data_IF_485987541768
#
_entry.id   IF_485987541768
#
_cell.length_a   1.000
_cell.length_b   1.000
_cell.length_c   1.000
_cell.angle_alpha   90.00
_cell.angle_beta   90.00
_cell.angle_gamma   90.00
#
_symmetry.space_group_name_H-M   'P 1'
#
loop_
_entity.id
_entity.type
_entity.pdbx_description
1 polymer ?
#
# COMPACT_ATOMS: atom_id res chain seq x y z
N UNK A 1 18.40 -56.64 56.06
CA UNK A 1 17.88 -54.82 54.80
C UNK A 1 17.54 -55.09 53.90
N UNK A 2 16.28 -54.46 53.66
CA UNK A 2 15.31 -54.47 52.45
C UNK A 2 15.91 -53.45 52.00
N UNK A 3 16.48 -53.65 50.34
CA UNK A 3 16.59 -52.31 49.30
C UNK A 3 15.29 -52.50 48.68
N UNK A 4 14.79 -51.14 48.30
CA UNK A 4 13.57 -50.84 47.93
C UNK A 4 13.74 -49.96 46.84
N UNK A 5 13.63 -50.92 45.29
CA UNK A 5 13.26 -50.28 44.24
C UNK A 5 12.44 -49.07 44.03
N UNK A 6 12.72 -47.71 43.62
CA UNK A 6 12.07 -46.83 43.72
C UNK A 6 11.87 -46.35 42.04
N UNK A 7 10.44 -47.10 41.52
CA UNK A 7 9.79 -46.68 39.68
C UNK A 7 9.63 -45.30 40.24
N UNK A 8 10.20 -44.10 39.18
CA UNK A 8 9.53 -42.93 39.63
C UNK A 8 8.90 -42.98 38.17
N UNK A 9 7.62 -43.01 38.03
CA UNK A 9 6.30 -42.56 37.05
C UNK A 9 6.51 -40.82 36.68
N UNK A 10 6.82 -40.72 34.87
CA UNK A 10 6.40 -39.87 34.56
C UNK A 10 5.28 -39.36 34.26
N UNK A 11 5.27 -38.21 34.97
CA UNK A 11 4.08 -37.55 34.30
C UNK A 11 4.04 -36.50 32.99
N UNK A 12 3.51 -36.90 31.84
CA UNK A 12 3.82 -36.52 31.10
C UNK A 12 2.18 -35.44 31.16
N UNK A 13 2.95 -34.24 31.98
CA UNK A 13 1.51 -33.05 31.76
C UNK A 13 1.18 -32.68 30.47
N UNK A 14 0.02 -33.24 29.84
CA UNK A 14 -0.42 -32.18 28.63
C UNK A 14 -0.56 -30.61 28.97
N UNK A 15 0.43 -29.81 28.72
CA UNK A 15 -0.34 -28.41 28.40
C UNK A 15 -1.18 -28.58 27.59
N UNK A 16 -2.13 -27.91 27.89
CA UNK A 16 -4.15 -27.60 27.26
C UNK A 16 -3.11 -26.19 26.90
N UNK A 17 -3.11 -25.96 25.37
CA UNK A 17 -3.16 -24.67 24.72
C UNK A 17 -4.26 -24.27 24.83
N UNK A 18 -5.01 -23.43 25.65
CA UNK A 18 -6.30 -22.71 25.47
C UNK A 18 -6.76 -21.95 24.00
N UNK A 19 -7.04 -22.60 23.11
CA UNK A 19 -7.18 -21.48 22.07
C UNK A 19 -8.22 -20.79 22.72
N UNK A 20 -7.52 -18.99 22.96
CA UNK A 20 -8.56 -18.18 23.38
C UNK A 20 -9.73 -18.23 22.40
N UNK A 21 -10.64 -18.41 22.29
CA UNK A 21 -12.30 -18.42 21.31
C UNK A 21 -12.33 -17.00 21.26
N UNK A 22 -12.01 -16.22 20.47
CA UNK A 22 -12.39 -14.65 19.96
C UNK A 22 -13.76 -14.62 20.34
N UNK A 23 -14.30 -13.70 21.12
CA UNK A 23 -15.74 -14.01 21.78
C UNK A 23 -17.05 -13.28 20.61
N UNK A 24 -17.76 -14.28 20.52
CA UNK A 24 -18.93 -14.27 19.61
C UNK A 24 -19.39 -12.58 19.25
N UNK A 25 -19.56 -11.83 18.47
CA UNK A 25 -19.97 -10.53 18.49
C UNK A 25 -21.55 -10.34 19.02
N UNK A 26 -21.58 -9.53 19.58
CA UNK A 26 -22.86 -9.66 20.65
C UNK A 26 -24.04 -9.08 19.70
N UNK A 27 -24.10 -8.48 18.70
CA UNK A 27 -24.62 -8.33 17.21
C UNK A 27 -25.45 -9.97 16.33
N UNK A 28 -25.07 -10.64 17.15
CA UNK A 28 -24.96 -11.90 16.01
C UNK A 28 -26.96 -12.39 16.49
N UNK A 29 -27.23 -12.50 17.60
CA UNK A 29 -28.79 -12.69 17.68
C UNK A 29 -29.63 -11.68 16.70
N UNK A 30 -29.32 -10.86 16.96
CA UNK A 30 -29.99 -9.44 16.19
C UNK A 30 -30.02 -9.81 14.91
N UNK A 31 -28.43 -9.86 14.09
CA UNK A 31 -28.83 -10.22 12.32
C UNK A 31 -29.39 -12.03 12.17
N UNK A 32 -29.03 -12.79 12.96
CA UNK A 32 -30.04 -14.16 12.72
C UNK A 32 -31.56 -13.61 12.77
N UNK A 33 -31.82 -12.89 14.06
CA UNK A 33 -33.63 -12.38 14.02
C UNK A 33 -33.75 -11.83 12.58
N UNK A 34 -33.35 -10.80 12.73
CA UNK A 34 -33.35 -9.86 11.59
C UNK A 34 -32.72 -9.65 10.30
N UNK A 35 -31.76 -10.22 10.11
CA UNK A 35 -31.30 -10.49 8.85
C UNK A 35 -30.16 -9.36 8.21
N UNK A 36 -29.54 -9.16 7.64
CA UNK A 36 -28.34 -8.20 7.66
C UNK A 36 -28.80 -7.32 6.12
N UNK A 37 -29.30 -5.88 6.29
CA UNK A 37 -29.80 -5.32 5.25
C UNK A 37 -28.65 -3.74 5.02
N UNK A 38 -27.17 -4.23 5.15
CA UNK A 38 -26.56 -3.51 5.23
C UNK A 38 -26.31 -2.72 6.08
N UNK A 39 -25.92 -1.27 5.79
CA UNK A 39 -24.69 -0.44 7.46
C UNK A 39 -25.63 -0.16 8.47
N UNK A 40 -27.79 -0.29 7.82
CA UNK A 40 -28.59 0.11 8.60
C UNK A 40 -28.94 -0.69 9.46
N UNK A 41 -28.13 -2.19 9.75
CA UNK A 41 -27.85 -3.46 10.65
C UNK A 41 -27.35 -3.26 11.82
N UNK A 42 -26.19 -2.65 11.21
CA UNK A 42 -24.99 -2.31 11.90
C UNK A 42 -25.30 -0.78 13.04
N UNK A 43 -25.96 0.07 12.44
CA UNK A 43 -26.37 1.66 13.01
C UNK A 43 -27.45 1.22 14.53
N UNK A 44 -28.20 0.11 14.34
CA UNK A 44 -29.02 -0.27 15.26
C UNK A 44 -27.93 -0.35 16.74
N UNK A 45 -26.94 -0.70 16.81
CA UNK A 45 -25.95 -0.86 17.89
C UNK A 45 -24.38 0.30 17.88
N UNK A 46 -24.40 0.61 16.48
CA UNK A 46 -23.48 1.82 16.24
C UNK A 46 -23.70 2.77 15.54
N UNK A 47 -24.89 3.28 16.22
CA UNK A 47 -25.23 4.80 15.99
C UNK A 47 -24.28 5.72 15.21
N UNK A 48 -24.68 6.14 13.72
CA UNK A 48 -23.39 7.37 13.86
C UNK A 48 -22.20 6.74 12.89
N UNK A 49 -21.95 5.51 12.96
CA UNK A 49 -20.69 5.03 12.43
C UNK A 49 -20.44 4.56 11.04
N UNK A 50 -21.54 4.71 10.35
CA UNK A 50 -21.81 4.78 8.51
C UNK A 50 -21.37 6.32 8.54
N UNK A 51 -21.79 7.22 8.86
CA UNK A 51 -21.55 8.61 8.83
C UNK A 51 -19.93 8.83 9.24
N UNK A 52 -19.34 8.21 10.53
CA UNK A 52 -18.41 8.71 10.56
C UNK A 52 -17.31 8.02 9.37
N UNK A 53 -17.46 7.05 8.87
CA UNK A 53 -16.68 6.17 7.98
C UNK A 53 -16.66 7.47 6.11
N UNK A 54 -17.91 7.66 6.36
CA UNK A 54 -17.83 9.14 4.85
C UNK A 54 -16.69 9.51 5.60
N UNK A 55 -16.63 10.03 6.42
CA UNK A 55 -15.31 11.73 6.45
C UNK A 55 -13.77 11.11 6.18
N UNK A 56 -13.63 9.21 6.01
CA UNK A 56 -12.12 9.05 6.45
C UNK A 56 -11.47 9.11 4.67
N UNK A 57 -10.46 8.81 4.82
CA UNK A 57 -9.70 8.52 3.37
C UNK A 57 -10.20 7.18 3.11
N UNK A 58 -10.86 6.25 3.71
CA UNK A 58 -11.18 5.28 2.67
C UNK A 58 -12.55 5.53 1.65
N UNK A 59 -13.23 6.24 2.47
CA UNK A 59 -13.85 6.56 1.49
C UNK A 59 -14.01 7.73 0.44
N UNK A 60 -13.73 8.89 0.78
CA UNK A 60 -13.58 10.27 0.92
C UNK A 60 -12.26 9.79 -1.10
N UNK A 61 -11.34 8.74 -0.58
CA UNK A 61 -9.68 8.76 -1.07
C UNK A 61 -9.11 10.01 -1.16
N UNK A 62 -9.38 10.72 -0.24
CA UNK A 62 -8.74 12.01 -0.51
C UNK A 62 -8.78 12.89 1.05
N UNK A 63 -7.43 13.65 1.43
CA UNK A 63 -7.52 14.20 2.68
C UNK A 63 -7.05 15.48 1.79
N UNK A 64 -6.66 16.59 2.87
CA UNK A 64 -5.59 17.49 2.88
C UNK A 64 -4.84 17.16 3.06
N UNK A 65 -3.58 17.96 2.21
CA UNK A 65 -2.45 16.90 2.49
C UNK A 65 -1.02 18.34 2.58
N UNK A 66 -0.98 18.48 3.41
CA UNK A 66 0.58 19.76 3.76
C UNK A 66 1.90 19.53 3.87
N UNK A 67 2.32 18.11 3.03
CA UNK A 67 3.79 17.35 3.62
C UNK A 67 4.47 16.96 1.87
N UNK A 68 3.39 17.86 0.24
CA UNK A 68 3.92 17.48 -0.76
C UNK A 68 3.76 18.86 -1.62
N UNK A 69 4.67 19.22 -2.29
CA UNK A 69 5.24 20.01 -2.93
C UNK A 69 4.16 20.37 -4.56
N UNK A 70 3.64 21.80 -4.76
CA UNK A 70 3.14 21.99 -5.98
C UNK A 70 1.44 21.80 -5.92
N UNK A 71 1.20 21.68 -4.79
CA UNK A 71 0.00 21.16 -4.40
C UNK A 71 -0.92 22.46 -4.17
N UNK A 72 -2.51 22.84 -4.16
CA UNK A 72 -3.60 23.95 -4.27
C UNK A 72 -3.58 24.12 -2.71
N UNK A 73 -3.61 24.22 -1.43
CA UNK A 73 -3.27 24.25 -0.20
C UNK A 73 -5.08 24.11 0.25
N UNK A 74 -5.92 24.58 -1.16
CA UNK A 74 -7.48 24.83 -0.97
C UNK A 74 -8.16 23.45 -1.84
N UNK A 75 -7.30 22.44 -1.68
CA UNK A 75 -7.93 21.05 -2.35
C UNK A 75 -7.68 19.89 -1.69
N UNK A 76 -8.77 19.18 -1.62
CA UNK A 76 -8.11 17.93 -0.87
C UNK A 76 -7.36 16.96 -2.10
N UNK A 77 -6.42 16.16 -1.91
CA UNK A 77 -5.61 15.30 -2.78
C UNK A 77 -5.56 13.94 -2.35
N UNK A 78 -5.15 12.64 -3.13
CA UNK A 78 -5.72 11.23 -2.98
C UNK A 78 -5.83 10.20 -4.32
N UNK A 79 -6.54 9.36 -4.16
CA UNK A 79 -6.37 8.29 -5.23
C UNK A 79 -7.77 9.37 -6.40
N UNK A 80 -8.56 10.10 -5.24
CA UNK A 80 -9.50 10.78 -6.04
C UNK A 80 -9.12 11.32 -7.10
N UNK A 81 -7.99 12.41 -6.61
CA UNK A 81 -7.78 13.42 -8.34
C UNK A 81 -6.32 13.38 -8.51
N UNK A 82 -5.35 12.74 -7.86
CA UNK A 82 -4.00 12.76 -8.12
C UNK A 82 -3.85 12.62 -9.37
N UNK A 83 -2.79 12.51 -9.93
CA UNK A 83 -2.06 12.07 -11.26
C UNK A 83 -0.78 11.95 -10.93
N UNK A 84 -0.44 10.97 -11.59
CA UNK A 84 0.88 9.94 -11.78
C UNK A 84 1.35 8.66 -12.48
N UNK A 85 2.68 8.71 -13.16
CA UNK A 85 2.34 7.61 -14.36
C UNK A 85 2.47 5.96 -13.64
N UNK A 86 2.45 5.82 -12.57
CA UNK A 86 2.07 4.63 -12.32
C UNK A 86 0.76 3.80 -12.40
N UNK A 87 -0.42 4.87 -12.54
CA UNK A 87 -1.46 4.30 -12.80
C UNK A 87 -2.30 5.46 -13.73
N UNK A 88 -1.42 6.47 -14.04
CA UNK A 88 -1.92 7.28 -15.24
C UNK A 88 -3.49 7.66 -15.12
N UNK A 89 -4.08 8.30 -13.59
CA UNK A 89 -5.88 7.76 -14.15
C UNK A 89 -5.98 7.99 -12.60
N UNK A 90 -7.29 8.80 -12.13
CA UNK A 90 -7.54 8.38 -10.87
C UNK A 90 -8.91 8.42 -10.93
N UNK A 91 -9.46 8.72 -9.69
CA UNK A 91 -11.04 7.78 -9.54
C UNK A 91 -12.31 8.81 -10.21
N UNK A 92 -12.05 10.28 -10.56
CA UNK A 92 -12.62 11.55 -11.51
C UNK A 92 -12.69 10.55 -12.47
N UNK A 93 -11.16 10.63 -13.45
CA UNK A 93 -11.43 9.57 -14.77
C UNK A 93 -11.89 8.28 -14.95
N UNK A 94 -11.52 7.21 -14.30
CA UNK A 94 -11.68 6.09 -13.95
C UNK A 94 -12.70 5.85 -12.79
N UNK A 95 -13.59 6.36 -12.82
CA UNK A 95 -14.40 5.68 -11.83
C UNK A 95 -14.98 4.48 -12.72
N UNK A 96 -15.69 3.33 -11.41
CA UNK A 96 -15.92 2.04 -12.31
C UNK A 96 -16.94 1.77 -13.53
N UNK A 97 -16.60 1.76 -14.73
CA UNK A 97 -17.57 1.66 -15.65
C UNK A 97 -17.24 0.53 -16.78
N UNK A 98 -18.26 -0.14 -17.63
CA UNK A 98 -17.90 -0.65 -18.48
C UNK A 98 -17.07 -0.18 -19.92
N UNK A 99 -16.14 -1.55 -19.97
CA UNK A 99 -15.60 -1.06 -21.41
C UNK A 99 -15.93 -1.56 -22.57
N UNK A 100 -16.02 -0.73 -23.40
CA UNK A 100 -16.57 -0.62 -25.12
C UNK A 100 -15.70 -1.69 -25.70
N UNK A 101 -17.01 -2.63 -25.63
CA UNK A 101 -16.46 -4.56 -25.97
C UNK A 101 -15.23 -4.29 -27.53
N UNK A 102 -14.45 -4.64 -27.75
CA UNK A 102 -13.47 -5.01 -28.99
C UNK A 102 -14.00 -5.90 -29.32
N UNK A 103 -13.91 -5.96 -30.91
CA UNK A 103 -14.74 -7.02 -31.99
C UNK A 103 -14.77 -8.39 -31.81
N UNK A 104 -13.35 -8.59 -31.28
CA UNK A 104 -12.56 -10.14 -30.81
C UNK A 104 -12.60 -10.51 -29.24
N UNK A 105 -13.54 -9.61 -28.31
CA UNK A 105 -13.56 -9.72 -27.09
C UNK A 105 -14.28 -10.82 -26.87
N UNK A 106 -13.19 -11.77 -25.69
CA UNK A 106 -14.07 -12.81 -25.06
C UNK A 106 -14.50 -12.51 -24.08
N UNK A 107 -15.82 -11.84 -24.14
CA UNK A 107 -16.92 -11.32 -22.62
C UNK A 107 -16.76 -9.90 -22.93
N UNK A 108 -17.21 -9.13 -21.77
CA UNK A 108 -17.90 -8.32 -21.24
C UNK A 108 -16.47 -8.03 -20.21
N UNK A 109 -15.75 -6.62 -20.45
CA UNK A 109 -14.89 -6.11 -19.07
C UNK A 109 -15.07 -5.15 -18.72
N UNK A 110 -14.95 -4.91 -17.04
CA UNK A 110 -15.27 -3.51 -16.11
C UNK A 110 -14.01 -3.14 -15.63
N UNK A 111 -14.01 -1.81 -15.85
CA UNK A 111 -12.63 -1.33 -15.25
C UNK A 111 -12.63 -0.25 -14.27
N UNK A 112 -11.97 0.25 -13.62
CA UNK A 112 -12.13 1.19 -12.75
C UNK A 112 -11.22 1.10 -11.69
N UNK A 113 -10.57 2.61 -11.31
CA UNK A 113 -10.33 2.67 -10.01
C UNK A 113 -10.66 2.20 -8.53
N UNK A 114 -12.06 2.61 -8.56
CA UNK A 114 -13.14 2.16 -7.60
C UNK A 114 -13.17 0.67 -7.41
N UNK A 115 -12.89 0.01 -8.09
CA UNK A 115 -12.97 -1.80 -8.13
C UNK A 115 -12.87 -2.26 -6.61
N UNK A 116 -11.54 -1.02 -5.92
CA UNK A 116 -11.28 -1.35 -4.84
C UNK A 116 -11.44 -0.88 -3.42
N UNK A 117 -12.66 0.52 -3.71
CA UNK A 117 -13.41 1.47 -2.57
C UNK A 117 -14.52 0.77 -2.56
N UNK A 118 -14.82 0.58 -0.73
CA UNK A 118 -15.67 -0.13 0.33
C UNK A 118 -16.42 0.39 -0.10
N UNK A 119 -17.79 0.56 -1.26
CA UNK A 119 -19.08 0.65 -1.58
C UNK A 119 -19.32 0.13 -2.40
N UNK A 120 -20.58 0.32 -3.36
CA UNK A 120 -21.55 0.22 -4.21
C UNK A 120 -20.90 0.59 -5.67
N UNK A 121 -20.84 1.56 -5.28
CA UNK A 121 -20.14 2.67 -6.32
C UNK A 121 -21.70 2.90 -7.22
N UNK A 122 -22.57 3.21 -6.84
CA UNK A 122 -24.09 3.94 -6.87
C UNK A 122 -24.10 5.22 -6.81
N UNK A 123 -22.68 5.81 -5.13
CA UNK A 123 -22.08 6.94 -5.67
C UNK A 123 -21.28 7.20 -5.71
N UNK A 124 -20.51 8.64 -6.04
CA UNK A 124 -19.44 8.84 -6.44
C UNK A 124 -18.45 8.47 -4.75
N UNK A 125 -17.33 8.34 -5.32
CA UNK A 125 -16.28 9.00 -3.90
C UNK A 125 -16.25 9.72 -3.46
N UNK A 126 -16.19 10.15 -2.27
CA UNK A 126 -16.58 11.15 -1.24
C UNK A 126 -18.21 11.84 -1.25
N UNK A 127 -19.11 10.90 -1.47
CA UNK A 127 -20.46 11.28 -1.79
C UNK A 127 -20.82 11.29 0.38
N UNK A 128 -21.54 11.84 0.04
CA UNK A 128 -22.61 12.35 1.73
C UNK A 128 -24.02 12.00 1.83
N UNK A 129 -24.62 11.86 2.57
CA UNK A 129 -25.96 11.61 3.26
C UNK A 129 -26.54 10.00 3.12
N UNK A 130 -28.11 9.88 3.04
CA UNK A 130 -28.05 8.54 3.35
C UNK A 130 -27.87 7.64 2.72
N UNK A 131 -28.11 8.07 1.01
CA UNK A 131 -27.68 7.43 -0.09
C UNK A 131 -25.88 6.72 0.11
N UNK A 132 -25.15 7.18 0.13
CA UNK A 132 -23.87 7.04 0.66
C UNK A 132 -23.39 6.26 1.57
N UNK A 133 -24.30 6.14 3.00
CA UNK A 133 -24.43 5.60 4.19
C UNK A 133 -24.89 3.83 3.75
N UNK A 134 -25.52 3.92 2.74
CA UNK A 134 -26.41 2.61 2.31
C UNK A 134 -25.22 1.77 1.73
N UNK A 135 -24.97 2.96 1.05
CA UNK A 135 -23.72 2.17 -0.07
C UNK A 135 -22.51 1.12 0.61
N UNK A 136 -21.69 1.59 2.25
CA UNK A 136 -20.52 1.18 2.41
C UNK A 136 -20.69 -0.46 2.56
N UNK A 137 -19.76 -1.05 1.97
CA UNK A 137 -19.51 -2.29 2.25
C UNK A 137 -19.27 -2.40 3.50
N UNK A 138 -19.70 -3.03 4.65
CA UNK A 138 -19.14 -2.56 6.34
C UNK A 138 -18.58 -4.29 6.30
N UNK A 139 -19.01 -5.15 5.52
CA UNK A 139 -18.61 -6.67 5.38
C UNK A 139 -17.23 -7.44 4.60
N UNK A 140 -16.74 -6.14 4.13
CA UNK A 140 -15.22 -6.42 3.14
C UNK A 140 -14.20 -6.47 4.21
N UNK A 141 -14.06 -5.72 5.36
CA UNK A 141 -13.47 -5.30 6.60
C UNK A 141 -13.85 -5.94 7.39
N UNK A 142 -15.07 -6.37 7.80
CA UNK A 142 -14.92 -6.79 8.77
C UNK A 142 -15.78 -8.16 9.05
N UNK A 143 -15.89 -8.99 7.89
CA UNK A 143 -16.10 -10.61 7.70
C UNK A 143 -15.22 -11.43 7.78
N UNK A 144 -14.95 -12.65 8.36
CA UNK A 144 -14.23 -13.72 8.10
C UNK A 144 -14.53 -14.16 7.26
N UNK A 145 -15.57 -14.75 6.57
CA UNK A 145 -16.35 -15.52 5.42
C UNK A 145 -16.54 -14.86 4.41
N UNK A 146 -16.00 -13.02 4.32
CA UNK A 146 -16.66 -12.86 3.05
C UNK A 146 -16.55 -13.15 2.10
N UNK A 147 -17.40 -13.88 1.25
CA UNK A 147 -17.62 -14.12 -0.33
C UNK A 147 -16.76 -12.79 -1.16
N UNK A 148 -15.56 -13.11 -1.28
CA UNK A 148 -15.01 -12.54 -2.18
C UNK A 148 -15.86 -12.23 -3.93
N UNK A 149 -15.91 -13.83 -4.30
CA UNK A 149 -16.87 -13.60 -5.71
C UNK A 149 -17.40 -13.01 -5.87
N UNK A 150 -18.36 -12.49 -4.96
CA UNK A 150 -19.15 -11.36 -5.08
C UNK A 150 -18.91 -10.14 -5.60
N UNK A 151 -17.44 -9.78 -4.75
CA UNK A 151 -17.20 -8.45 -5.27
C UNK A 151 -16.65 -8.21 -7.05
N UNK A 152 -17.56 -8.56 -7.45
CA UNK A 152 -17.50 -8.10 -8.87
C UNK A 152 -18.23 -7.37 -9.37
N UNK A 153 -17.97 -6.18 -10.61
CA UNK A 153 -18.42 -5.44 -10.65
C UNK A 153 -19.65 -6.22 -12.30
N UNK A 154 -20.97 -5.63 -11.92
CA UNK A 154 -22.65 -6.16 -13.09
C UNK A 154 -23.40 -4.77 -13.08
N UNK A 155 -23.69 -4.59 -14.41
CA UNK A 155 -25.18 -3.82 -14.57
C UNK A 155 -26.40 -4.29 -13.48
N UNK A 156 -26.52 -2.90 -13.08
CA UNK A 156 -28.23 -3.47 -12.07
C UNK A 156 -29.26 -3.40 -12.95
N UNK A 157 -30.49 -3.45 -12.32
CA UNK A 157 -31.63 -3.51 -13.38
C UNK A 157 -31.93 -2.18 -14.00
N UNK A 158 -31.21 -1.01 -13.15
CA UNK A 158 -31.10 0.13 -13.80
C UNK A 158 -30.42 0.68 -14.96
N UNK A 159 -29.46 -0.43 -15.05
CA UNK A 159 -28.45 -0.49 -16.09
C UNK A 159 -27.39 -0.08 -15.73
N UNK A 160 -26.84 0.69 -14.33
CA UNK A 160 -25.72 1.27 -14.06
C UNK A 160 -25.02 0.15 -13.31
N UNK A 161 -23.46 0.65 -13.74
CA UNK A 161 -22.39 -0.35 -13.68
C UNK A 161 -22.07 0.21 -12.12
N UNK A 162 -22.51 -1.30 -11.27
CA UNK A 162 -22.13 -1.11 -9.62
C UNK A 162 -20.96 -2.24 -9.14
N UNK A 163 -20.47 -1.84 -8.19
CA UNK A 163 -19.58 -3.22 -7.70
C UNK A 163 -20.26 -4.27 -6.67
N UNK A 164 -20.34 -5.42 -6.61
CA UNK A 164 -21.25 -6.58 -5.85
C UNK A 164 -20.82 -6.11 -4.52
N UNK A 165 -21.43 -6.74 -3.46
CA UNK A 165 -21.30 -6.77 -2.32
C UNK A 165 -21.77 -7.88 -1.89
N UNK A 166 -20.81 -8.70 -0.88
CA UNK A 166 -21.47 -9.75 0.22
C UNK A 166 -22.07 -9.14 1.24
N UNK A 167 -23.66 -9.32 1.07
CA UNK A 167 -24.51 -8.98 2.15
C UNK A 167 -25.20 -9.95 2.78
N UNK A 168 -24.13 -11.72 2.35
CA UNK A 168 -25.53 -12.74 2.90
C UNK A 168 -25.14 -12.73 4.34
N UNK A 169 -26.25 -13.38 5.08
CA UNK A 169 -26.66 -13.08 6.23
C UNK A 169 -25.00 -14.33 7.07
N UNK A 170 -24.13 -15.54 6.38
CA UNK A 170 -23.19 -15.90 6.44
C UNK A 170 -22.10 -15.09 6.69
N UNK A 171 -22.20 -14.08 5.81
CA UNK A 171 -20.59 -12.70 6.22
C UNK A 171 -21.22 -12.21 6.94
N UNK A 172 -22.48 -11.71 7.38
CA UNK A 172 -22.83 -11.07 9.08
C UNK A 172 -22.55 -12.08 10.31
N UNK A 173 -22.92 -12.80 9.87
CA UNK A 173 -22.51 -13.85 11.10
C UNK A 173 -21.16 -13.89 11.60
N UNK A 174 -20.28 -13.59 10.31
CA UNK A 174 -18.76 -13.77 10.99
C UNK A 174 -18.17 -12.51 11.06
N UNK A 175 -18.69 -11.64 11.55
CA UNK A 175 -18.49 -10.19 11.46
C UNK A 175 -17.01 -10.52 12.95
N UNK A 176 -16.22 -9.69 12.72
CA UNK A 176 -14.74 -10.01 13.27
C UNK A 176 -14.20 -8.89 13.30
N UNK A 177 -12.43 -8.64 14.23
CA UNK A 177 -11.92 -7.82 13.82
C UNK A 177 -11.41 -7.92 12.32
N UNK A 178 -10.54 -7.36 11.43
CA UNK A 178 -10.57 -7.36 10.23
C UNK A 178 -9.19 -8.20 10.51
N UNK A 179 -8.79 -9.25 9.18
CA UNK A 179 -7.51 -10.11 8.99
C UNK A 179 -6.84 -9.77 7.72
N UNK A 180 -5.55 -10.10 8.04
CA UNK A 180 -4.86 -9.47 6.38
C UNK A 180 -5.91 -9.41 5.30
N UNK A 181 -6.11 -10.73 5.37
CA UNK A 181 -7.05 -11.20 3.65
C UNK A 181 -7.89 -9.56 3.25
N UNK A 182 -9.13 -9.45 4.35
CA UNK A 182 -9.76 -8.38 4.30
C UNK A 182 -8.65 -7.14 3.79
N UNK A 183 -7.96 -6.73 4.75
CA UNK A 183 -7.06 -5.47 3.91
C UNK A 183 -6.64 -5.36 2.25
N UNK A 184 -5.73 -6.81 2.14
CA UNK A 184 -5.47 -7.82 0.80
C UNK A 184 -6.48 -7.15 -0.50
N UNK A 185 -6.73 -7.83 -0.04
CA UNK A 185 -7.79 -7.56 -1.33
C UNK A 185 -7.91 -6.76 -2.06
N UNK A 186 -7.88 -5.21 -1.54
CA UNK A 186 -7.52 -4.37 -2.39
C UNK A 186 -6.22 -3.49 -2.19
N UNK A 187 -5.10 -4.07 -1.29
CA UNK A 187 -4.51 -3.53 -0.95
C UNK A 187 -3.15 -3.81 -1.85
N UNK A 188 -3.26 -5.71 -2.49
CA UNK A 188 -2.84 -6.01 -3.14
C UNK A 188 -2.64 -6.01 -4.50
N UNK A 189 -4.04 -5.68 -4.80
CA UNK A 189 -4.27 -5.86 -6.50
C UNK A 189 -4.27 -4.61 -7.33
N UNK A 190 -4.17 -3.62 -6.69
CA UNK A 190 -3.89 -2.33 -6.79
C UNK A 190 -2.78 -1.85 -8.19
N UNK A 191 -2.90 -0.96 -9.12
CA UNK A 191 -2.09 -1.05 -10.25
C UNK A 191 -2.23 -1.86 -11.31
N UNK A 192 -3.13 -2.81 -11.26
CA UNK A 192 -3.17 -3.91 -12.65
C UNK A 192 -2.63 -5.22 -12.35
N UNK A 193 -2.94 -5.38 -11.47
CA UNK A 193 -2.95 -6.77 -10.71
C UNK A 193 -2.08 -7.29 -9.61
N UNK A 194 -2.14 -8.48 -8.66
CA UNK A 194 -1.30 -8.56 -7.70
C UNK A 194 -0.51 -8.74 -7.46
N UNK A 195 0.27 -7.64 -6.45
CA UNK A 195 1.35 -7.08 -6.20
C UNK A 195 2.12 -6.26 -6.63
N UNK A 196 1.47 -6.21 -8.16
CA UNK A 196 2.22 -5.11 -9.06
C UNK A 196 2.41 -3.47 -8.46
N UNK A 197 2.01 -2.88 -7.97
CA UNK A 197 2.47 -1.54 -7.06
C UNK A 197 3.19 -1.35 -5.97
N UNK A 198 3.23 -2.48 -5.04
CA UNK A 198 3.76 -2.26 -3.76
C UNK A 198 4.69 -3.41 -3.90
N UNK A 199 4.30 -4.81 -4.38
CA UNK A 199 5.33 -5.80 -4.49
C UNK A 199 5.81 -6.52 -3.44
N UNK A 200 4.76 -6.71 -2.45
CA UNK A 200 5.35 -7.43 -0.91
C UNK A 200 3.88 -8.41 -1.12
N UNK A 201 4.07 -9.17 0.04
CA UNK A 201 3.48 -10.41 0.32
C UNK A 201 4.05 -10.63 2.07
N UNK A 202 2.61 -9.72 2.80
CA UNK A 202 2.88 -9.87 4.36
C UNK A 202 2.30 -11.14 4.76
N UNK A 203 3.45 -12.00 4.90
CA UNK A 203 3.29 -13.32 5.76
C UNK A 203 4.47 -14.06 6.40
N UNK A 204 4.23 -14.92 7.53
CA UNK A 204 5.13 -15.28 8.37
C UNK A 204 6.48 -15.80 7.97
N UNK A 205 6.77 -15.85 6.46
CA UNK A 205 7.99 -16.15 6.19
C UNK A 205 8.67 -15.31 5.51
N UNK A 206 8.36 -14.09 5.53
CA UNK A 206 8.45 -12.55 4.76
C UNK A 206 8.53 -11.69 5.76
N UNK A 207 7.97 -11.26 6.68
CA UNK A 207 7.59 -10.18 7.65
C UNK A 207 7.49 -11.21 9.61
N UNK A 208 8.66 -10.31 10.09
CA UNK A 208 8.58 -11.11 11.61
C UNK A 208 7.21 -10.79 12.27
N UNK A 209 6.90 -9.53 11.78
CA UNK A 209 5.85 -8.98 12.36
C UNK A 209 4.43 -9.93 12.41
N UNK A 210 4.24 -10.16 11.24
CA UNK A 210 3.45 -11.31 10.61
C UNK A 210 3.47 -12.60 11.22
N UNK A 211 5.49 -13.11 11.16
CA UNK A 211 5.70 -14.36 11.93
C UNK A 211 5.13 -14.91 13.33
N UNK A 212 4.80 -13.41 14.39
CA UNK A 212 4.19 -13.04 15.20
C UNK A 212 2.91 -13.16 15.64
N UNK A 213 2.37 -13.36 13.98
CA UNK A 213 0.76 -13.29 14.29
C UNK A 213 0.28 -12.34 14.40
N UNK A 214 1.02 -11.20 14.44
CA UNK A 214 0.07 -9.50 13.80
C UNK A 214 -0.56 -9.61 12.94
N UNK A 215 -1.34 -8.97 12.70
CA UNK A 215 -2.45 -8.49 11.09
C UNK A 215 -2.29 -6.97 10.68
N UNK A 216 -3.12 -6.48 9.90
CA UNK A 216 -2.33 -4.93 9.73
C UNK A 216 -3.23 -4.17 10.44
N UNK A 217 -4.01 -4.58 11.09
CA UNK A 217 -4.91 -3.63 12.40
C UNK A 217 -3.97 -3.43 13.56
N UNK A 218 -3.37 -4.08 13.98
CA UNK A 218 -2.19 -4.39 15.36
C UNK A 218 -1.41 -3.03 14.85
N UNK A 219 -0.85 -3.05 13.83
CA UNK A 219 0.28 -1.46 13.67
C UNK A 219 -0.33 -0.30 13.25
N UNK A 220 -1.51 -0.89 11.90
CA UNK A 220 -2.66 0.33 11.75
C UNK A 220 -3.83 0.31 12.72
N UNK A 221 -3.71 0.54 14.08
CA UNK A 221 -4.59 1.14 15.38
C UNK A 221 -5.60 2.23 14.91
N UNK A 222 -6.88 1.68 14.71
CA UNK A 222 -7.69 1.93 13.92
C UNK A 222 -8.29 2.76 14.98
N UNK A 223 -8.98 4.03 15.18
CA UNK A 223 -10.06 4.66 15.76
C UNK A 223 -10.55 5.92 15.26
N UNK A 224 -12.18 5.55 15.55
CA UNK A 224 -13.04 5.88 14.99
C UNK A 224 -13.03 5.92 12.92
N UNK A 225 -12.99 4.35 12.49
CA UNK A 225 -12.68 4.12 10.69
C UNK A 225 -11.41 5.08 10.68
N UNK A 226 -10.13 5.90 11.27
CA UNK A 226 -9.42 6.40 10.81
C UNK A 226 -8.08 5.84 10.64
N UNK A 227 -7.58 4.86 9.74
CA UNK A 227 -6.35 3.90 10.08
C UNK A 227 -5.35 4.91 9.38
N UNK A 228 -4.05 4.46 10.58
CA UNK A 228 -3.00 5.44 10.38
C UNK A 228 -2.29 5.23 9.61
N UNK A 229 -1.19 5.41 8.88
CA UNK A 229 -0.38 5.44 7.50
C UNK A 229 1.01 6.15 7.77
N UNK A 230 2.59 5.44 7.46
CA UNK A 230 3.90 5.81 7.84
C UNK A 230 3.22 6.98 6.96
N UNK A 231 4.71 7.95 6.79
CA UNK A 231 4.96 8.82 5.34
C UNK A 231 5.58 8.00 4.45
N UNK A 232 5.08 8.15 3.47
CA UNK A 232 5.73 7.93 2.26
C UNK A 232 5.17 8.91 0.84
N UNK A 233 6.42 9.02 -0.20
CA UNK A 233 6.43 9.84 -1.00
C UNK A 233 5.31 9.65 -2.37
N UNK A 234 4.48 8.86 -2.05
CA UNK A 234 3.98 8.32 -2.93
C UNK A 234 1.94 8.17 -1.75
N UNK A 235 2.40 7.88 -0.72
CA UNK A 235 0.97 7.89 -0.55
C UNK A 235 0.49 8.89 0.61
N UNK A 236 -0.02 10.08 -0.44
CA UNK A 236 -0.10 11.54 0.18
C UNK A 236 -1.08 11.53 0.98
N UNK A 237 -2.60 11.14 0.57
CA UNK A 237 -3.72 11.30 1.70
C UNK A 237 -3.74 10.44 2.48
N UNK A 238 -3.98 10.92 4.15
CA UNK A 238 -4.00 10.30 5.39
C UNK A 238 -5.42 10.92 6.80
N UNK A 239 -5.91 10.22 7.51
CA UNK A 239 -6.58 10.66 8.20
C UNK A 239 -6.05 11.02 9.38
N UNK A 240 -5.29 11.88 9.03
CA UNK A 240 -4.17 13.08 10.56
C UNK A 240 -3.32 12.38 11.53
N UNK A 241 -4.03 10.49 11.46
CA UNK A 241 -2.87 9.78 12.30
C UNK A 241 -1.74 9.03 11.06
N UNK A 242 -0.57 8.95 12.50
CA UNK A 242 0.27 8.60 11.55
C UNK A 242 0.76 6.95 12.55
N UNK A 243 1.59 6.27 11.87
CA UNK A 243 2.20 5.16 12.56
C UNK A 243 3.62 5.30 12.47
N UNK A 244 4.93 4.74 13.43
CA UNK A 244 6.18 4.63 13.03
C UNK A 244 7.06 3.32 14.01
N UNK A 245 7.83 2.97 14.11
CA UNK A 245 8.68 1.59 14.68
C UNK A 245 8.09 2.18 16.35
N UNK A 246 8.95 3.32 16.21
CA UNK A 246 8.80 3.84 17.76
C UNK A 246 7.57 3.47 18.15
N UNK A 247 6.63 3.48 18.01
CA UNK A 247 4.72 2.91 18.48
C UNK A 247 5.29 2.26 19.62
N UNK A 248 6.12 0.95 19.53
CA UNK A 248 6.49 -0.37 19.93
C UNK A 248 7.78 -0.57 19.95
N UNK A 249 8.46 0.13 19.38
CA UNK A 249 10.30 -0.07 19.97
C UNK A 249 10.56 0.82 20.38
N UNK A 250 11.59 1.19 21.20
CA UNK A 250 12.12 2.80 21.80
C UNK A 250 13.84 2.94 20.63
N UNK A 251 13.99 4.33 20.34
CA UNK A 251 14.92 4.69 19.48
C UNK A 251 16.21 4.10 19.81
N UNK A 252 16.39 3.66 20.73
CA UNK A 252 17.62 2.70 21.32
C UNK A 252 17.26 1.37 21.18
N UNK A 253 17.01 0.41 20.55
CA UNK A 253 16.35 -0.98 20.52
C UNK A 253 17.42 -2.15 20.83
N UNK A 254 18.28 -1.47 20.16
CA UNK A 254 19.81 -2.45 20.12
C UNK A 254 20.97 -2.33 21.23
N UNK A 255 21.51 -4.26 22.05
CA UNK A 255 22.19 -3.72 22.85
C UNK A 255 23.74 -3.54 22.26
N UNK A 256 23.71 -2.85 21.16
CA UNK A 256 25.01 -2.48 21.09
C UNK A 256 25.15 -1.11 20.22
N UNK A 257 25.76 -0.15 20.92
CA UNK A 257 25.10 1.31 21.09
C UNK A 257 25.65 2.13 19.32
N UNK A 258 26.70 1.02 18.88
CA UNK A 258 27.05 1.67 17.53
C UNK A 258 25.75 1.66 16.53
N UNK A 259 24.85 0.60 16.64
CA UNK A 259 23.45 0.48 15.83
C UNK A 259 22.50 1.50 16.59
N UNK A 260 22.57 1.89 17.73
CA UNK A 260 21.92 3.25 18.31
C UNK A 260 22.41 4.55 17.77
N UNK A 261 23.65 4.79 17.31
CA UNK A 261 23.85 5.86 17.18
C UNK A 261 23.16 5.71 16.00
N UNK A 262 23.12 5.26 15.36
CA UNK A 262 22.95 4.75 13.23
C UNK A 262 21.77 5.71 13.59
N UNK A 263 20.57 5.17 14.43
CA UNK A 263 18.73 5.88 14.16
C UNK A 263 19.08 7.45 14.17
N UNK A 264 20.07 7.95 14.85
CA UNK A 264 20.24 9.26 14.19
C UNK A 264 19.88 9.68 12.51
N UNK A 265 20.95 9.07 12.17
CA UNK A 265 20.94 9.19 10.36
C UNK A 265 20.29 8.20 9.44
N UNK A 266 19.85 6.67 10.31
CA UNK A 266 19.24 5.81 9.22
C UNK A 266 18.08 5.56 9.74
N UNK A 267 17.02 5.43 8.89
CA UNK A 267 15.66 4.80 9.56
C UNK A 267 15.43 3.17 9.82
N UNK A 268 14.60 2.81 10.63
CA UNK A 268 14.33 1.49 10.75
C UNK A 268 14.71 0.56 9.82
N UNK A 269 13.66 1.43 8.58
CA UNK A 269 13.22 0.62 7.72
C UNK A 269 14.27 0.16 6.96
N UNK A 270 15.52 1.11 6.91
CA UNK A 270 16.64 0.77 5.84
C UNK A 270 17.54 -0.28 6.47
N UNK A 271 17.54 -0.18 7.54
CA UNK A 271 18.05 -2.02 8.52
C UNK A 271 17.14 -2.95 7.82
N UNK A 272 16.23 -2.75 8.11
CA UNK A 272 15.43 -3.99 8.83
C UNK A 272 14.46 -4.32 7.53
N UNK A 273 13.97 -3.20 6.52
CA UNK A 273 13.61 -3.99 5.22
C UNK A 273 14.63 -3.81 3.89
N UNK A 274 15.02 -5.03 3.57
CA UNK A 274 16.50 -4.85 2.81
C UNK A 274 16.18 -5.51 1.57
N UNK A 275 14.73 -5.68 1.25
CA UNK A 275 13.43 -6.09 -0.14
C UNK A 275 12.58 -5.79 -0.62
N UNK A 276 12.08 -5.43 -1.99
CA UNK A 276 11.00 -4.74 -2.33
C UNK A 276 10.67 -5.96 -3.64
N UNK A 277 9.69 -5.32 -4.13
CA UNK A 277 9.68 -5.83 -5.68
C UNK A 277 8.12 -5.35 -6.39
N UNK A 278 7.36 -5.76 -7.23
CA UNK A 278 6.71 -5.61 -7.80
C UNK A 278 7.21 -5.03 -9.60
N UNK A 279 6.07 -3.99 -9.95
CA UNK A 279 6.36 -3.44 -11.30
C UNK A 279 7.24 -2.40 -11.29
N UNK A 280 8.54 -1.94 -11.73
CA UNK A 280 9.87 -0.97 -11.88
C UNK A 280 9.09 0.03 -12.60
N UNK A 281 8.52 -0.73 -13.94
CA UNK A 281 8.45 0.65 -14.73
C UNK A 281 7.39 -0.23 -15.93
N UNK A 282 6.73 1.16 -16.52
CA UNK A 282 5.07 0.53 -17.12
C UNK A 282 5.01 1.76 -18.47
N UNK A 283 4.71 2.04 -19.54
CA UNK A 283 4.95 2.25 -20.88
C UNK A 283 2.84 2.70 -21.06
N UNK A 284 2.15 3.79 -20.79
CA UNK A 284 0.86 4.39 -21.22
C UNK A 284 0.82 4.75 -22.64
N UNK A 285 1.84 5.11 -22.84
CA UNK A 285 2.01 5.47 -25.21
C UNK A 285 1.81 3.68 -25.40
N UNK A 286 2.18 2.91 -25.32
CA UNK A 286 2.09 1.61 -25.63
C UNK A 286 0.95 0.86 -25.51
N UNK A 287 -0.03 0.19 -25.94
CA UNK A 287 -0.61 -0.92 -25.47
C UNK A 287 -0.84 -1.75 -26.17
N UNK A 288 -0.80 -3.43 -25.41
CA UNK A 288 -0.35 -4.38 -26.57
C UNK A 288 -1.99 -5.35 -26.37
N UNK A 289 -2.16 -5.79 -27.13
CA UNK A 289 -3.72 -6.85 -27.10
C UNK A 289 -3.38 -7.77 -26.49
N UNK A 290 -4.31 -8.36 -25.73
CA UNK A 290 -4.16 -9.55 -24.90
C UNK A 290 -4.74 -10.67 -25.66
N UNK A 291 -4.56 -12.19 -25.52
CA UNK A 291 -5.86 -13.27 -25.51
C UNK A 291 -6.79 -13.13 -25.50
N UNK A 292 -7.56 -12.03 -24.39
CA UNK A 292 -8.84 -12.16 -24.22
C UNK A 292 -9.82 -10.84 -25.31
N UNK A 293 -8.73 -10.15 -26.22
CA UNK A 293 -9.12 -9.12 -27.09
C UNK A 293 -9.08 -7.87 -26.92
N UNK A 294 -8.49 -7.64 -25.30
CA UNK A 294 -8.69 -6.09 -24.80
C UNK A 294 -7.28 -5.71 -24.78
N UNK A 295 -7.10 -4.48 -25.08
CA UNK A 295 -5.53 -4.25 -24.71
C UNK A 295 -4.98 -3.83 -23.53
N UNK A 296 -3.70 -3.48 -22.83
CA UNK A 296 -3.28 -3.25 -21.70
C UNK A 296 -1.86 -2.81 -22.15
N UNK A 297 -1.32 -1.82 -21.20
CA UNK A 297 -0.21 -0.83 -21.20
C UNK A 297 1.06 -1.95 -20.99
N UNK A 298 1.76 -2.04 -21.56
CA UNK A 298 3.41 -2.08 -21.58
C UNK A 298 4.04 -2.17 -20.47
N UNK A 299 4.06 -3.40 -19.16
CA UNK A 299 4.57 -3.06 -17.62
C UNK A 299 5.02 -3.96 -17.06
N UNK A 300 6.80 -3.90 -16.82
CA UNK A 300 8.12 -4.51 -16.67
C UNK A 300 8.12 -4.81 -15.12
N UNK A 301 8.34 -5.94 -15.16
CA UNK A 301 7.77 -6.59 -13.39
C UNK A 301 8.92 -7.21 -12.98
N UNK A 302 9.61 -7.04 -11.53
CA UNK A 302 10.70 -8.15 -11.07
C UNK A 302 9.81 -8.42 -9.97
N UNK A 303 10.19 -10.05 -9.79
CA UNK A 303 9.42 -11.11 -8.95
C UNK A 303 9.44 -10.14 -7.50
N UNK A 304 8.27 -10.42 -6.72
CA UNK A 304 7.92 -9.89 -5.48
C UNK A 304 9.18 -10.35 -4.39
N UNK A 305 9.40 -8.98 -3.58
CA UNK A 305 10.88 -9.57 -2.62
C UNK A 305 12.26 -9.57 -3.32
N UNK A 306 12.28 -9.62 -4.19
CA UNK A 306 13.44 -9.64 -4.90
C UNK A 306 14.37 -8.36 -5.15
N UNK A 307 13.84 -7.68 -5.17
CA UNK A 307 14.35 -5.67 -5.44
C UNK A 307 15.48 -5.47 -4.12
N UNK A 308 16.73 -5.22 -4.56
CA UNK A 308 16.87 -4.09 -3.11
C UNK A 308 16.78 -2.57 -3.28
N UNK A 309 16.33 -2.14 -2.33
CA UNK A 309 16.09 -0.80 -1.84
C UNK A 309 16.78 0.16 -2.59
N UNK A 310 16.74 1.10 -2.93
CA UNK A 310 17.24 2.18 -3.37
C UNK A 310 17.21 3.24 -2.11
N UNK A 311 18.16 3.67 -1.68
CA UNK A 311 18.23 4.62 -0.02
C UNK A 311 18.54 6.05 -0.52
N UNK A 312 17.47 6.98 0.13
CA UNK A 312 17.70 8.73 -0.10
C UNK A 312 17.19 9.25 1.29
N UNK A 313 18.30 10.27 1.50
CA UNK A 313 17.62 11.36 2.35
C UNK A 313 15.86 11.31 2.57
N UNK A 314 15.40 11.37 3.71
CA UNK A 314 14.24 11.87 3.76
C UNK A 314 13.50 12.53 4.88
N UNK A 315 13.23 13.65 4.31
CA UNK A 315 12.51 14.89 5.91
C UNK A 315 11.03 14.64 5.99
N UNK A 316 10.40 13.41 5.75
CA UNK A 316 8.91 13.01 5.62
C UNK A 316 7.96 14.27 4.43
N UNK A 317 9.02 15.07 4.04
CA UNK A 317 8.08 15.64 2.60
C UNK A 317 8.64 15.42 1.54
N UNK A 318 7.74 15.64 0.50
CA UNK A 318 7.59 15.35 -1.06
C UNK A 318 7.57 16.40 -2.30
N UNK A 319 8.85 16.09 -2.53
CA UNK A 319 8.90 16.80 -4.04
C UNK A 319 7.73 15.90 -4.96
N UNK A 320 7.33 17.11 -5.86
CA UNK A 320 5.80 16.80 -6.69
C UNK A 320 6.20 17.42 -7.70
N UNK A 321 7.01 16.95 -8.99
CA UNK A 321 7.33 17.59 -10.53
C UNK A 321 6.74 16.83 -11.19
N UNK A 322 6.47 17.53 -12.90
CA UNK A 322 6.37 16.39 -14.14
C UNK A 322 6.85 15.15 -13.99
N UNK A 323 8.19 15.34 -14.32
CA UNK A 323 9.57 14.40 -14.11
C UNK A 323 9.76 13.40 -13.01
N UNK A 324 9.04 13.85 -11.61
CA UNK A 324 9.56 13.79 -10.23
C UNK A 324 8.58 13.28 -9.58
N UNK A 325 8.42 12.39 -8.44
CA UNK A 325 7.66 12.55 -7.55
C UNK A 325 8.54 11.14 -6.30
N UNK A 326 9.16 12.31 -5.52
CA UNK A 326 10.17 11.38 -4.14
C UNK A 326 10.13 12.07 -3.17
N UNK A 327 11.04 11.35 -2.63
CA UNK A 327 11.32 11.90 -1.17
C UNK A 327 12.13 13.52 -1.16
N UNK A 328 12.18 14.19 -0.25
CA UNK A 328 12.91 15.42 -0.10
C UNK A 328 14.18 14.88 1.03
N UNK A 329 15.03 15.63 1.02
CA UNK A 329 15.60 15.61 3.03
C UNK A 329 17.06 15.85 2.13
N UNK A 330 18.00 16.25 2.87
CA UNK A 330 19.32 16.26 2.54
C UNK A 330 20.24 16.22 4.20
N UNK A 331 21.30 15.60 4.05
CA UNK A 331 22.45 15.17 4.97
C UNK A 331 22.89 16.23 6.17
N UNK A 332 22.41 18.08 5.46
CA UNK A 332 22.89 18.80 6.32
C UNK A 332 21.98 19.04 7.15
N UNK A 333 20.17 18.94 6.90
CA UNK A 333 19.67 19.65 7.32
C UNK A 333 18.85 19.18 8.78
N UNK A 334 19.67 17.94 9.07
CA UNK A 334 19.33 17.87 10.85
C UNK A 334 18.18 16.77 11.21
N UNK A 335 16.97 16.42 9.91
CA UNK A 335 15.98 16.09 10.26
C UNK A 335 15.79 14.84 9.30
N UNK A 336 16.78 14.75 8.49
CA UNK A 336 16.78 13.71 7.82
C UNK A 336 16.88 12.57 8.27
N UNK A 337 16.60 11.35 7.65
CA UNK A 337 17.01 9.71 7.89
C UNK A 337 17.46 8.90 6.87
N UNK A 338 17.83 8.53 6.14
CA UNK A 338 17.81 7.34 5.18
C UNK A 338 16.75 6.55 5.08
N UNK A 339 16.10 7.02 4.45
CA UNK A 339 14.91 5.73 4.05
C UNK A 339 15.25 4.94 3.09
N UNK A 340 14.59 3.30 2.30
CA UNK A 340 14.53 2.43 1.63
C UNK A 340 13.65 2.93 0.61
N UNK A 341 13.63 3.00 -0.72
CA UNK A 341 12.53 2.88 -1.65
C UNK A 341 12.85 2.42 -2.77
N UNK A 342 11.17 2.19 -3.34
CA UNK A 342 10.86 1.59 -4.26
C UNK A 342 11.25 2.69 -5.49
N UNK A 343 12.01 2.08 -7.05
CA UNK A 343 11.95 3.20 -7.86
C UNK A 343 10.53 2.54 -9.13
N UNK A 344 9.81 3.52 -9.47
CA UNK A 344 8.88 3.09 -11.07
C UNK A 344 9.48 4.37 -11.76
N UNK A 345 9.52 3.59 -12.91
CA UNK A 345 9.97 4.18 -14.09
C UNK A 345 8.68 4.45 -14.82
N UNK A 346 7.91 5.60 -14.88
CA UNK A 346 6.72 5.86 -15.63
C UNK A 346 6.64 6.30 -17.08
N UNK A 347 6.21 6.05 -18.33
CA UNK A 347 6.09 6.60 -19.22
C UNK A 347 4.75 6.95 -19.79
N UNK A 348 4.26 8.48 -19.96
CA UNK A 348 2.94 8.76 -20.49
C UNK A 348 3.13 10.26 -21.08
N UNK A 349 1.95 10.47 -21.73
CA UNK A 349 1.59 12.26 -22.11
C UNK A 349 1.41 12.84 -21.12
N UNK A 350 2.30 13.96 -21.50
CA UNK A 350 2.59 15.22 -20.59
C UNK A 350 1.99 16.08 -21.43
N UNK A 351 1.56 17.57 -21.14
CA UNK A 351 1.47 18.72 -22.08
C UNK A 351 2.22 19.57 -22.28
N UNK A 352 2.65 19.92 -23.27
CA UNK A 352 3.58 20.17 -23.62
C UNK A 352 4.19 22.01 -23.67
N UNK A 353 2.42 22.41 -23.40
CA UNK A 353 2.33 23.53 -23.05
C UNK A 353 2.71 24.22 -21.46
N UNK A 354 2.62 23.52 -20.72
CA UNK A 354 2.42 23.64 -19.06
C UNK A 354 3.57 22.39 -18.80
N UNK A 355 3.93 21.32 -19.73
CA UNK A 355 4.59 20.27 -19.14
C UNK A 355 4.02 19.86 -18.14
N UNK A 356 2.69 19.70 -17.50
CA UNK A 356 1.54 18.85 -16.62
C UNK A 356 1.19 17.44 -17.15
N UNK A 357 1.67 16.36 -16.29
CA UNK A 357 1.18 15.15 -16.82
C UNK A 357 -0.50 15.14 -16.85
N UNK A 358 -0.95 14.55 -18.39
CA UNK A 358 -2.06 14.65 -18.67
C UNK A 358 -2.86 12.78 -18.21
N UNK A 359 -4.19 13.00 -17.41
CA UNK A 359 -5.06 11.94 -17.21
C UNK A 359 -5.37 10.97 -18.42
N UNK A 360 -5.20 9.75 -18.04
CA UNK A 360 -5.82 8.82 -19.36
C UNK A 360 -7.11 7.96 -18.79
N UNK A 361 -8.40 8.47 -19.62
CA UNK A 361 -9.58 7.41 -19.67
C UNK A 361 -9.05 5.92 -19.98
N UNK A 362 -8.57 4.74 -19.25
CA UNK A 362 -8.42 3.76 -20.07
C UNK A 362 -9.49 3.12 -20.95
N UNK A 363 -10.59 3.22 -20.52
CA UNK A 363 -11.97 2.59 -21.91
C UNK A 363 -11.17 2.68 -22.99
N UNK A 364 -11.39 3.91 -23.83
CA UNK A 364 -10.76 4.22 -24.92
C UNK A 364 -9.12 2.70 -25.61
N UNK A 365 -8.40 3.14 -25.03
CA UNK A 365 -7.36 2.76 -25.15
C UNK A 365 -7.53 0.67 -24.62
N UNK A 366 -7.74 0.38 -23.58
CA UNK A 366 -8.23 -0.88 -23.52
C UNK A 366 -8.83 -1.82 -24.46
N UNK A 367 -10.11 -1.06 -25.29
CA UNK A 367 -10.94 -1.01 -26.43
C UNK A 367 -10.51 -1.41 -27.80
N UNK A 368 -9.38 -0.63 -27.83
CA UNK A 368 -9.00 0.02 -29.27
C UNK A 368 -7.18 0.14 -29.29
N UNK A 369 -6.51 -0.02 -28.48
CA UNK A 369 -5.19 0.09 -28.15
C UNK A 369 -4.67 2.37 -28.49
N UNK A 370 -5.97 2.58 -28.36
CA UNK A 370 -5.94 4.30 -28.84
C UNK A 370 -5.49 4.51 -27.88
N UNK A 371 -4.10 5.07 -27.24
CA UNK A 371 -3.49 6.26 -25.93
C UNK A 371 -4.07 7.48 -26.32
N UNK A 372 -3.98 7.87 -27.55
CA UNK A 372 -4.25 9.49 -27.55
C UNK A 372 -5.92 9.80 -27.61
N UNK A 373 -6.90 8.66 -27.86
CA UNK A 373 -8.18 9.09 -27.70
C UNK A 373 -8.62 8.43 -25.96
N UNK A 374 -7.61 8.31 -25.43
CA UNK A 374 -7.88 7.91 -23.77
C UNK A 374 -7.44 9.22 -23.60
N UNK A 375 -6.84 10.04 -23.47
CA UNK A 375 -6.26 11.12 -23.29
C UNK A 375 -6.93 12.07 -23.32
N UNK A 376 -7.86 12.27 -24.61
CA UNK A 376 -8.77 12.91 -25.27
C UNK A 376 -10.23 13.23 -24.43
N UNK A 377 -10.28 12.20 -24.08
CA UNK A 377 -11.80 11.41 -23.34
C UNK A 377 -11.27 12.12 -21.87
N UNK A 378 -9.93 11.80 -21.31
CA UNK A 378 -9.93 12.68 -19.81
C UNK A 378 -9.97 13.79 -19.90
N UNK A 379 -9.28 14.14 -20.66
CA UNK A 379 -9.66 15.84 -20.86
C UNK A 379 -10.66 16.46 -21.08
N UNK A 380 -11.86 15.94 -21.70
CA UNK A 380 -13.15 16.09 -21.68
C UNK A 380 -13.78 16.15 -20.36
N UNK A 381 -13.63 14.59 -19.60
CA UNK A 381 -13.90 14.65 -18.60
C UNK A 381 -13.57 15.74 -17.36
N UNK A 382 -12.71 16.52 -17.48
CA UNK A 382 -11.58 17.49 -16.64
C UNK A 382 -11.89 18.79 -17.05
N UNK A 383 -12.70 18.89 -18.52
CA UNK A 383 -12.61 20.11 -18.34
C UNK A 383 -11.45 21.53 -19.55
N UNK A 384 -10.54 20.43 -19.51
CA UNK A 384 -9.14 20.65 -20.46
C UNK A 384 -9.68 20.68 -21.77
N UNK A 385 -9.27 22.14 -22.01
CA UNK A 385 -9.91 22.40 -23.39
C UNK A 385 -8.73 22.11 -24.48
N UNK A 386 -7.47 22.58 -23.69
CA UNK A 386 -6.26 23.48 -24.33
C UNK A 386 -5.11 22.48 -23.74
N UNK A 387 -4.75 21.56 -24.81
CA UNK A 387 -3.46 20.37 -24.44
C UNK A 387 -2.92 19.89 -25.53
N UNK A 388 -1.52 19.81 -25.61
CA UNK A 388 -1.05 18.95 -26.85
C UNK A 388 0.20 17.74 -26.42
N UNK A 389 -0.56 16.57 -26.26
CA UNK A 389 -0.12 15.60 -25.11
C UNK A 389 1.48 14.79 -25.90
N UNK A 390 2.39 15.48 -25.71
CA UNK A 390 3.82 14.41 -26.06
C UNK A 390 4.20 13.14 -24.88
N UNK A 391 4.79 12.33 -25.23
CA UNK A 391 5.31 11.45 -23.96
C UNK A 391 6.23 11.57 -23.04
N UNK A 392 6.56 11.76 -22.48
CA UNK A 392 7.49 11.78 -21.51
C UNK A 392 7.59 10.92 -20.41
N UNK A 393 8.71 10.55 -19.50
CA UNK A 393 8.76 10.32 -18.33
C UNK A 393 8.89 10.60 -17.14
N UNK A 394 8.54 9.77 -16.27
CA UNK A 394 8.29 10.36 -14.68
C UNK A 394 9.02 9.38 -13.46
N UNK A 395 9.74 9.75 -12.97
CA UNK A 395 10.29 9.04 -12.06
C UNK A 395 9.45 8.71 -10.64
N UNK A 396 8.72 8.53 -9.88
CA UNK A 396 8.20 7.88 -9.29
C UNK A 396 9.17 7.23 -7.98
N UNK A 397 8.91 7.33 -6.87
CA UNK A 397 9.77 6.81 -5.06
C UNK A 397 7.95 6.39 -4.52
N UNK A 398 8.40 4.68 -4.11
CA UNK A 398 7.80 4.51 -3.16
C UNK A 398 8.35 4.04 -1.64
N UNK A 399 7.73 4.46 -0.52
CA UNK A 399 8.34 3.93 0.43
C UNK A 399 8.51 2.37 0.63
N UNK A 400 9.45 1.82 1.48
CA UNK A 400 9.23 0.47 1.75
C UNK A 400 8.93 0.13 3.00
N UNK A 401 7.98 -0.27 3.66
CA UNK A 401 7.28 -0.31 5.23
C UNK A 401 6.72 -1.73 5.55
N UNK A 402 7.00 -2.85 4.67
CA UNK A 402 6.63 -4.07 5.43
C UNK A 402 8.12 -4.90 4.79
N UNK A 403 8.15 -6.34 5.24
CA UNK A 403 8.94 -7.25 5.10
C UNK A 403 10.00 -6.49 5.90
N UNK A 404 9.55 -6.60 7.32
CA UNK A 404 10.40 -6.37 8.27
C UNK A 404 11.19 -7.93 8.27
N UNK A 405 12.54 -7.51 8.59
CA UNK A 405 13.41 -8.78 8.80
C UNK A 405 14.46 -8.35 10.09
N UNK A 406 14.59 -9.51 11.06
CA UNK A 406 15.53 -9.63 12.33
C UNK A 406 16.70 -9.93 12.15
N UNK A 407 17.12 -11.43 10.96
CA UNK A 407 17.96 -12.21 11.01
C UNK A 407 18.74 -11.72 9.66
N UNK A 408 17.87 -10.91 8.66
CA UNK A 408 18.62 -11.01 7.44
C UNK A 408 18.76 -9.41 7.48
N UNK A 409 18.76 -8.06 8.50
CA UNK A 409 18.59 -7.10 8.76
C UNK A 409 20.36 -6.90 8.12
N UNK A 410 20.77 -5.37 7.51
CA UNK A 410 21.45 -4.90 6.75
C UNK A 410 22.98 -4.79 8.20
N UNK A 411 24.12 -5.25 8.23
CA UNK A 411 24.91 -5.55 9.02
C UNK A 411 26.19 -4.74 8.67
N UNK A 412 27.36 -4.37 9.30
CA UNK A 412 28.26 -3.06 8.77
C UNK A 412 28.89 -3.52 7.69
N UNK A 413 29.29 -4.29 7.09
CA UNK A 413 29.35 -5.00 5.79
C UNK A 413 28.64 -5.11 4.69
N UNK A 414 27.11 -4.84 4.92
CA UNK A 414 26.57 -4.46 3.90
C UNK A 414 26.36 -3.26 3.42
N UNK A 415 26.96 -2.08 4.26
CA UNK A 415 27.10 -0.69 3.86
C UNK A 415 28.37 -0.22 3.34
N UNK A 416 29.30 -0.81 4.26
CA UNK A 416 30.27 -0.11 4.50
C UNK A 416 31.07 -0.97 3.90
N UNK A 417 31.14 -2.27 3.34
CA UNK A 417 31.91 -2.91 1.98
C UNK A 417 32.48 -2.17 0.78
N UNK A 418 33.34 -2.15 0.17
CA UNK A 418 33.41 -1.16 -1.00
C UNK A 418 32.50 -1.32 -2.06
N UNK A 419 31.23 -2.50 -1.92
CA UNK A 419 30.58 -2.31 -2.79
C UNK A 419 28.99 -2.23 -2.13
N UNK A 420 28.90 -2.01 -0.82
CA UNK A 420 27.86 -1.82 0.12
C UNK A 420 26.47 -1.28 -1.00
N UNK A 421 25.62 -1.58 0.23
CA UNK A 421 24.59 -0.95 -0.82
C UNK A 421 24.03 0.83 -0.49
N UNK A 422 24.85 1.35 0.21
CA UNK A 422 24.74 2.43 0.16
C UNK A 422 25.19 3.54 -0.96
N UNK A 423 24.72 3.99 -1.58
CA UNK A 423 25.72 4.81 -2.68
C UNK A 423 26.06 6.24 -1.81
N UNK A 424 26.49 6.13 -1.23
CA UNK A 424 27.65 7.47 -0.17
C UNK A 424 27.78 8.49 -1.03
N UNK A 425 28.15 8.50 -2.03
CA UNK A 425 28.38 9.64 -3.23
C UNK A 425 27.34 9.93 -3.96
N UNK A 426 25.89 9.19 -4.22
CA UNK A 426 24.61 9.90 -4.54
C UNK A 426 23.92 10.65 -2.87
N UNK A 427 24.70 10.14 -1.88
CA UNK A 427 23.70 10.51 -0.51
C UNK A 427 24.87 11.84 -0.30
N UNK A 428 25.52 12.17 -0.68
CA UNK A 428 25.74 13.20 -0.81
C UNK A 428 27.49 13.52 0.81
N UNK A 429 28.22 12.50 0.44
CA UNK A 429 29.52 12.32 1.08
C UNK A 429 30.51 12.99 0.08
N UNK A 430 31.49 13.40 0.75
CA UNK A 430 32.99 14.00 -0.06
C UNK A 430 33.39 12.23 -0.40
N UNK A 431 34.32 12.54 -1.31
CA UNK A 431 35.57 11.16 -1.33
C UNK A 431 36.15 10.69 -0.19
N UNK A 432 36.48 11.86 0.53
CA UNK A 432 37.78 11.46 2.04
C UNK A 432 36.54 10.64 2.88
N UNK A 433 35.58 11.11 3.19
CA UNK A 433 34.27 10.46 4.09
C UNK A 433 33.82 9.06 3.39
N UNK A 434 33.87 9.38 1.99
CA UNK A 434 33.52 7.95 1.37
C UNK A 434 34.40 6.72 1.95
N UNK A 435 35.88 7.10 1.48
CA UNK A 435 37.20 6.49 1.77
C UNK A 435 37.20 6.07 3.18
N UNK A 436 36.83 6.81 4.35
CA UNK A 436 36.34 6.63 6.17
C UNK A 436 35.66 6.21 6.46
N UNK A 437 34.16 6.06 5.06
CA UNK A 437 33.10 4.73 5.66
C UNK A 437 33.36 3.51 4.99
N UNK A 438 34.26 3.68 4.19
CA UNK A 438 34.20 2.18 3.34
C UNK A 438 36.19 1.28 3.79
N UNK A 439 36.81 1.76 4.36
CA UNK A 439 37.85 1.14 4.58
C UNK A 439 37.61 -0.34 5.61
N UNK A 440 38.37 -1.33 4.55
CA UNK A 440 38.52 -2.50 5.09
C UNK A 440 38.34 -2.93 7.38
N UNK A 441 39.08 -1.97 7.71
CA UNK A 441 39.34 -2.08 9.27
C UNK A 441 37.98 -1.53 9.97
N UNK A 442 37.05 -0.40 9.10
CA UNK A 442 35.71 -0.24 9.83
C UNK A 442 34.55 -1.69 10.14
N UNK A 443 35.04 -2.76 8.94
CA UNK A 443 34.04 -3.38 9.21
C UNK A 443 34.99 -5.25 9.50
N UNK A 444 36.17 -5.18 9.04
CA UNK A 444 36.92 -6.22 9.31
C UNK A 444 37.20 -6.43 10.81
N UNK A 445 38.02 -5.22 11.69
CA UNK A 445 38.56 -5.67 12.68
C UNK A 445 37.29 -5.69 13.85
N UNK A 446 36.39 -5.26 14.25
CA UNK A 446 35.03 -5.51 14.30
C UNK A 446 34.55 -6.87 14.47
N UNK A 447 34.34 -7.19 12.73
CA UNK A 447 33.62 -8.30 12.62
C UNK A 447 34.89 -9.53 13.39
N UNK A 448 35.72 -9.58 13.46
CA UNK A 448 36.95 -10.29 13.82
C UNK A 448 37.33 -10.30 15.42
N UNK A 449 37.05 -9.28 15.88
CA UNK A 449 36.51 -8.96 17.62
C UNK A 449 35.03 -10.11 18.22
N UNK A 450 34.14 -9.77 17.49
CA UNK A 450 32.85 -10.64 17.16
C UNK A 450 33.14 -11.90 17.25
N UNK A 451 33.80 -12.49 16.40
CA UNK A 451 34.26 -13.59 16.14
C UNK A 451 34.73 -14.66 16.56
N UNK A 452 35.57 -13.59 17.42
CA UNK A 452 36.99 -14.43 18.41
C UNK A 452 35.75 -14.28 19.97
N UNK A 453 34.72 -13.64 19.98
CA UNK A 453 33.49 -13.33 21.47
C UNK A 453 32.40 -14.74 20.89
N UNK A 454 32.28 -14.75 20.06
CA UNK A 454 31.25 -16.12 19.77
C UNK A 454 32.01 -17.55 19.71
N UNK A 455 32.75 -17.50 19.61
CA UNK A 455 33.91 -18.95 19.69
C UNK A 455 34.22 -18.96 20.98
#
# INVERSE_FOLDING_TARGET
MNTKIILSALLMGLAATTAVVAGEHAGKEYIEKNGYKGPETCEVCHPGKAKEFLNTVHWKHASKVDNVENLDPKQEYGMKNRIYTMCNGNDIVNNLKEIPKPPDAKGTKFSGCNTCHPGDHISDVGSTGPEAEAAIDCLVCHSRDYDFSKRAPYKNEKGNVVMGQDRSTKAALSIAKPTVKNCMTCHEAAGGGVLVKRGFAFTAENDVHAAKGMVCVDCHKTEKHRIPTGFDPNNWAHDGVRLSCEGCHTEKPHKEEAYNRHTARIACQTCHITRTGGTFAKDFTVWEKLSSGYYEPTTLRKEANETTPVYAWYNKTVANRPDFIGPKGDRKDGKSRIYPFKIFQGKAYFNKKDGQLLAMDFAPPMSTGDTLAGVASAAKIMGIKDYEPVPGWQTVYFGSNHLVTKSKALTCNNCHAPNGVLNFRDLGYSAEEIKKLTTPDLYFDYMAEKQREEW
#
